data_IF_982877498366
#
_entry.id   IF_982877498366
#
_cell.length_a   1.000
_cell.length_b   1.000
_cell.length_c   1.000
_cell.angle_alpha   90.00
_cell.angle_beta   90.00
_cell.angle_gamma   90.00
#
_symmetry.space_group_name_H-M   'P 1'
#
loop_
_entity.id
_entity.type
_entity.pdbx_description
1 polymer ?
#
# COMPACT_ATOMS: atom_id res chain seq x y z
N UNK A 1 62.24 21.73 -39.29
CA UNK A 1 60.94 21.10 -39.36
C UNK A 1 60.51 19.92 -38.72
N UNK A 2 59.22 19.39 -38.32
CA UNK A 2 59.42 18.17 -36.98
C UNK A 2 58.73 17.25 -38.29
N UNK A 3 59.33 15.77 -37.79
CA UNK A 3 59.52 14.65 -38.72
C UNK A 3 58.01 14.20 -38.76
N UNK A 4 57.27 13.81 -40.31
CA UNK A 4 55.79 13.67 -40.50
C UNK A 4 55.61 12.50 -39.34
N UNK A 5 56.72 12.01 -39.32
CA UNK A 5 56.61 10.73 -37.92
C UNK A 5 56.37 11.31 -36.54
N UNK A 6 57.21 12.75 -36.13
CA UNK A 6 56.85 13.21 -34.99
C UNK A 6 55.58 13.80 -35.11
N UNK A 7 54.83 14.28 -35.90
CA UNK A 7 53.50 14.72 -35.66
C UNK A 7 52.41 13.96 -35.39
N UNK A 8 52.96 12.52 -36.60
CA UNK A 8 52.26 11.84 -36.01
C UNK A 8 51.97 10.97 -34.77
N UNK A 9 53.35 11.11 -33.92
CA UNK A 9 53.39 10.58 -32.67
C UNK A 9 52.51 11.09 -31.72
N UNK A 10 53.09 12.98 -31.46
CA UNK A 10 52.40 14.14 -31.06
C UNK A 10 50.80 14.18 -30.97
N UNK A 11 50.18 13.88 -32.24
CA UNK A 11 48.71 13.71 -32.94
C UNK A 11 48.31 12.64 -31.99
N UNK A 12 48.71 11.29 -31.98
CA UNK A 12 48.26 10.32 -31.21
C UNK A 12 47.91 10.26 -29.99
N UNK A 13 49.25 10.66 -29.21
CA UNK A 13 49.50 11.60 -27.86
C UNK A 13 47.93 12.34 -27.24
N UNK A 14 47.46 12.98 -27.97
CA UNK A 14 46.59 13.92 -27.55
C UNK A 14 45.32 13.45 -27.57
N UNK A 15 45.39 12.14 -28.76
CA UNK A 15 43.97 11.64 -29.49
C UNK A 15 43.91 10.63 -28.12
N UNK A 16 44.91 9.84 -27.25
CA UNK A 16 44.82 9.39 -26.08
C UNK A 16 44.66 10.23 -25.14
N UNK A 17 44.83 11.26 -24.29
CA UNK A 17 45.04 11.97 -23.66
C UNK A 17 43.65 12.49 -23.50
N UNK A 18 42.97 12.57 -24.86
CA UNK A 18 41.53 13.23 -24.68
C UNK A 18 40.80 11.74 -24.50
N UNK A 19 41.27 11.02 -24.69
CA UNK A 19 40.05 9.78 -24.38
C UNK A 19 40.59 9.24 -23.17
N UNK A 20 41.88 9.45 -22.40
CA UNK A 20 41.60 8.88 -20.78
C UNK A 20 40.72 10.25 -19.88
N UNK A 21 41.11 11.78 -20.38
CA UNK A 21 40.41 12.63 -20.05
C UNK A 21 38.53 12.02 -19.96
N UNK A 22 38.55 12.00 -21.13
CA UNK A 22 36.59 11.50 -21.26
C UNK A 22 36.63 10.32 -20.40
N UNK A 23 37.51 9.33 -20.41
CA UNK A 23 37.04 8.17 -19.19
C UNK A 23 37.37 8.72 -17.97
N UNK A 24 37.80 9.30 -17.46
CA UNK A 24 37.74 9.84 -16.32
C UNK A 24 36.20 11.07 -15.88
N UNK A 25 36.10 11.44 -16.75
CA UNK A 25 34.70 12.14 -16.86
C UNK A 25 33.67 11.22 -16.73
N UNK A 26 33.59 10.30 -17.59
CA UNK A 26 32.52 9.15 -17.41
C UNK A 26 32.79 8.60 -15.97
N UNK A 27 34.01 8.16 -15.29
CA UNK A 27 33.58 7.37 -14.32
C UNK A 27 33.50 8.06 -12.96
N UNK A 28 33.61 9.44 -12.74
CA UNK A 28 33.42 10.53 -12.35
C UNK A 28 32.36 11.08 -12.44
N UNK A 29 31.31 11.02 -13.80
CA UNK A 29 29.98 10.93 -13.65
C UNK A 29 28.72 9.57 -13.09
N UNK A 30 29.35 8.55 -13.11
CA UNK A 30 28.91 6.78 -12.99
C UNK A 30 29.21 7.16 -11.01
N UNK A 31 30.27 7.70 -10.82
CA UNK A 31 29.88 7.97 -9.26
C UNK A 31 29.40 8.38 -8.58
N UNK A 32 29.11 10.12 -9.24
CA UNK A 32 28.08 10.96 -8.70
C UNK A 32 26.88 10.68 -8.89
N UNK A 33 26.45 10.10 -9.73
CA UNK A 33 24.90 9.59 -10.36
C UNK A 33 24.43 8.30 -9.06
N UNK A 34 25.69 7.03 -9.21
CA UNK A 34 25.53 6.22 -7.81
C UNK A 34 25.12 6.57 -6.72
N UNK A 35 26.17 7.83 -6.28
CA UNK A 35 26.15 8.13 -5.03
C UNK A 35 24.54 8.69 -4.61
N UNK A 36 24.27 9.51 -5.64
CA UNK A 36 22.93 10.23 -5.62
C UNK A 36 21.29 9.27 -6.21
N UNK A 37 21.54 8.10 -6.54
CA UNK A 37 20.39 7.07 -6.34
C UNK A 37 21.08 6.23 -5.03
N UNK A 38 21.99 6.17 -4.63
CA UNK A 38 21.97 5.87 -3.04
C UNK A 38 21.44 6.43 -2.35
N UNK A 39 21.27 7.51 -2.31
CA UNK A 39 20.26 8.50 -1.24
C UNK A 39 19.43 8.16 -1.36
N UNK A 40 18.67 8.86 -2.89
CA UNK A 40 17.50 8.36 -3.09
C UNK A 40 16.71 6.93 -2.42
N UNK A 41 17.63 6.21 -2.89
CA UNK A 41 17.19 4.58 -2.27
C UNK A 41 16.69 4.39 -0.74
N UNK A 42 17.81 5.52 -0.22
CA UNK A 42 17.99 4.83 1.17
C UNK A 42 16.56 5.53 1.71
N UNK A 43 15.97 6.98 0.95
CA UNK A 43 14.65 7.44 1.61
C UNK A 43 13.36 6.82 1.71
N UNK A 44 13.21 6.10 -0.25
CA UNK A 44 12.79 5.11 -0.06
C UNK A 44 12.22 3.66 0.98
N UNK A 45 13.32 3.23 1.30
CA UNK A 45 13.71 2.12 2.31
C UNK A 45 13.05 2.49 3.41
N UNK A 46 13.27 4.01 4.18
CA UNK A 46 13.02 4.55 5.29
C UNK A 46 11.52 4.79 5.11
N UNK A 47 11.25 5.01 4.03
CA UNK A 47 9.42 5.17 3.93
C UNK A 47 8.83 4.20 3.41
N UNK A 48 9.30 3.18 3.65
CA UNK A 48 8.72 1.59 3.23
C UNK A 48 8.46 1.16 5.06
N UNK A 49 9.96 1.28 5.49
CA UNK A 49 10.38 0.58 7.23
C UNK A 49 9.51 1.39 8.19
N UNK A 50 8.81 2.93 7.72
CA UNK A 50 7.84 3.70 8.46
C UNK A 50 6.60 3.28 7.96
N UNK A 51 6.14 3.08 7.38
CA UNK A 51 4.89 2.25 6.63
C UNK A 51 4.91 0.89 7.34
N UNK A 52 5.94 0.02 7.29
CA UNK A 52 5.98 -1.18 7.32
C UNK A 52 5.61 -1.46 9.54
N UNK A 53 5.95 -0.82 9.67
CA UNK A 53 6.03 -0.53 11.61
C UNK A 53 4.92 0.47 11.72
N UNK A 54 4.45 0.91 11.27
CA UNK A 54 2.93 1.27 11.52
C UNK A 54 1.65 0.57 11.69
N UNK A 55 2.28 -0.31 9.78
CA UNK A 55 1.28 -1.16 9.77
C UNK A 55 1.37 -2.64 10.77
N UNK A 56 2.63 -3.14 10.89
CA UNK A 56 2.85 -3.81 12.32
C UNK A 56 2.08 -3.36 13.58
N UNK A 57 2.61 -2.49 13.91
CA UNK A 57 1.67 -1.42 15.03
C UNK A 57 0.39 -1.59 15.41
N UNK A 58 -0.17 -1.15 14.14
CA UNK A 58 -1.47 -0.92 13.81
C UNK A 58 -2.11 -2.74 14.00
N UNK A 59 -1.69 -3.90 13.14
CA UNK A 59 -1.87 -4.94 13.71
C UNK A 59 -1.48 -5.64 14.91
N UNK A 60 -0.63 -5.39 15.22
CA UNK A 60 -0.38 -5.40 17.04
C UNK A 60 -1.55 -4.65 18.39
N UNK A 61 -1.74 -4.00 17.88
CA UNK A 61 -2.89 -3.44 18.56
C UNK A 61 -3.99 -4.00 18.70
N UNK A 62 -4.69 -4.22 16.46
CA UNK A 62 -5.83 -4.38 16.81
C UNK A 62 -5.74 -6.70 16.92
N UNK A 63 -4.81 -7.05 16.73
CA UNK A 63 -4.78 -8.75 17.18
C UNK A 63 -4.71 -8.29 18.80
N UNK A 64 -4.11 -7.13 19.53
CA UNK A 64 -4.02 -7.73 21.13
C UNK A 64 -5.70 -7.29 21.65
N UNK A 65 -6.05 -6.09 20.92
CA UNK A 65 -7.84 -5.82 21.14
C UNK A 65 -9.11 -6.87 21.02
N UNK A 66 -8.53 -8.48 20.03
CA UNK A 66 -9.20 -8.94 19.79
C UNK A 66 -9.12 -10.16 20.90
N UNK A 67 -7.51 -10.38 20.99
CA UNK A 67 -7.15 -11.26 22.31
C UNK A 67 -7.59 -10.94 23.51
N UNK A 68 -7.53 -9.90 23.85
CA UNK A 68 -7.77 -9.21 24.81
C UNK A 68 -9.29 -8.67 25.28
N UNK A 69 -10.30 -9.35 24.87
CA UNK A 69 -11.38 -9.08 25.16
C UNK A 69 -11.64 -9.82 25.86
N UNK A 70 -11.57 -9.40 27.50
CA UNK A 70 -12.64 -10.08 28.22
C UNK A 70 -13.42 -10.73 28.37
N UNK A 71 -14.10 -12.13 28.70
CA UNK A 71 -14.91 -13.36 28.72
C UNK A 71 -16.09 -12.25 28.52
N UNK A 72 -16.67 -11.18 29.52
CA UNK A 72 -17.58 -10.25 29.69
C UNK A 72 -17.80 -9.97 28.03
N UNK A 73 -16.76 -8.79 27.78
CA UNK A 73 -17.06 -8.06 26.58
C UNK A 73 -17.27 -8.99 25.39
N UNK A 74 -16.76 -9.87 25.35
CA UNK A 74 -17.44 -11.58 24.13
C UNK A 74 -18.46 -11.59 24.51
N UNK A 75 -18.76 -11.92 25.35
CA UNK A 75 -20.41 -12.16 25.09
C UNK A 75 -21.42 -11.23 24.93
N UNK A 76 -21.06 -9.92 25.40
CA UNK A 76 -21.70 -8.51 24.19
C UNK A 76 -21.59 -8.29 23.19
N UNK A 77 -20.15 -8.57 22.75
CA UNK A 77 -19.97 -9.00 20.99
C UNK A 77 -20.96 -10.42 20.37
N UNK A 78 -20.81 -11.22 20.85
CA UNK A 78 -21.79 -12.39 20.12
C UNK A 78 -23.40 -11.96 20.43
N UNK A 79 -23.84 -11.27 21.54
CA UNK A 79 -24.82 -10.89 21.61
C UNK A 79 -25.62 -9.95 20.99
N UNK A 80 -24.72 -8.82 20.37
CA UNK A 80 -24.81 -7.86 19.28
C UNK A 80 -24.88 -8.75 17.75
N UNK A 81 -24.00 -9.62 17.87
CA UNK A 81 -24.06 -10.87 16.47
C UNK A 81 -25.44 -11.18 16.30
N UNK A 82 -25.76 -11.75 17.49
CA UNK A 82 -26.98 -12.50 17.24
C UNK A 82 -28.28 -11.76 17.35
N UNK A 83 -28.29 -10.66 17.97
CA UNK A 83 -29.08 -10.37 18.27
C UNK A 83 -29.36 -9.35 17.16
N UNK A 84 -28.33 -8.87 16.10
CA UNK A 84 -28.41 -8.07 14.71
C UNK A 84 -29.50 -9.18 13.60
N UNK A 85 -29.00 -10.64 13.87
CA UNK A 85 -29.60 -11.98 12.75
C UNK A 85 -31.29 -11.68 13.62
N UNK A 86 -31.14 -11.84 14.30
CA UNK A 86 -32.70 -11.95 15.00
C UNK A 86 -33.82 -10.77 14.55
N UNK A 87 -32.86 -9.89 15.27
CA UNK A 87 -33.43 -8.44 14.57
C UNK A 87 -34.06 -8.30 13.01
N UNK A 88 -33.45 -8.72 12.21
CA UNK A 88 -33.51 -9.14 10.77
C UNK A 88 -34.10 -9.86 10.21
N UNK A 89 -34.33 -10.94 11.13
CA UNK A 89 -35.55 -11.74 11.03
C UNK A 89 -37.00 -11.49 11.22
N UNK A 90 -36.69 -10.63 12.28
CA UNK A 90 -38.45 -10.25 12.34
C UNK A 90 -38.83 -9.00 11.40
N UNK A 91 -38.09 -8.30 11.29
CA UNK A 91 -38.01 -7.24 10.54
C UNK A 91 -38.55 -8.14 8.55
N UNK A 92 -37.99 -8.97 8.24
CA UNK A 92 -38.14 -10.09 7.62
C UNK A 92 -39.55 -10.91 7.26
N UNK A 93 -40.00 -11.20 8.84
CA UNK A 93 -40.73 -11.75 8.97
C UNK A 93 -42.46 -10.98 8.94
N UNK A 94 -42.43 -9.94 9.71
CA UNK A 94 -42.87 -8.58 9.79
C UNK A 94 -43.30 -8.20 8.19
N UNK A 95 -42.70 -7.88 7.23
CA UNK A 95 -42.59 -7.43 6.06
C UNK A 95 -43.39 -8.86 5.26
N UNK A 96 -42.96 -9.87 5.29
CA UNK A 96 -43.72 -11.29 4.77
C UNK A 96 -44.94 -10.94 5.14
N UNK A 97 -45.84 -10.88 6.76
CA UNK A 97 -46.75 -11.11 6.90
C UNK A 97 -47.89 -9.87 6.95
N UNK A 98 -47.77 -9.23 5.75
CA UNK A 98 -48.38 -8.19 5.29
C UNK A 98 -50.11 -8.52 5.54
N UNK A 99 -51.18 -7.78 6.22
CA UNK A 99 -52.19 -8.06 6.46
C UNK A 99 -53.22 -8.72 5.54
N UNK A 100 -53.59 -9.87 5.81
CA UNK A 100 -54.31 -10.69 4.65
C UNK A 100 -55.86 -9.67 4.41
N UNK A 101 -56.19 -9.69 3.59
CA UNK A 101 -57.23 -9.35 2.65
C UNK A 101 -58.53 -9.22 3.50
N UNK A 102 -58.91 -8.37 4.53
CA UNK A 102 -60.51 -8.43 5.09
C UNK A 102 -61.31 -8.50 3.99
N UNK A 103 -62.29 -9.86 4.65
CA UNK A 103 -63.28 -10.02 3.78
C UNK A 103 -64.70 -9.37 4.34
N UNK A 104 -65.02 -8.10 3.90
CA UNK A 104 -66.25 -7.71 4.56
C UNK A 104 -67.21 -8.68 4.44
N UNK A 105 -67.98 -8.71 5.22
CA UNK A 105 -69.56 -9.96 4.89
C UNK A 105 -70.39 -8.80 4.28
N UNK A 106 -71.03 -8.96 3.12
CA UNK A 106 -72.47 -8.33 2.60
C UNK A 106 -73.41 -8.43 3.58
N UNK A 107 -73.74 -6.89 3.71
CA UNK A 107 -75.39 -7.42 4.63
C UNK A 107 -76.05 -7.55 3.99
N UNK A 108 -77.21 -8.75 3.56
CA UNK A 108 -78.18 -8.58 3.02
C UNK A 108 -79.09 -7.56 3.31
N UNK A 109 -79.91 -6.45 2.42
CA UNK A 109 -80.96 -5.53 2.26
C UNK A 109 -82.11 -6.22 2.59
N UNK A 110 -82.82 -5.62 3.56
CA UNK A 110 -84.21 -5.91 3.71
C UNK A 110 -85.27 -4.83 3.41
#
# INVERSE_FOLDING_TARGET
>A
MPSAAEQTLENQNEEELNSLHSKIKSLRSVTIDILDDANRQNDQTNSFTSFASSLFSTSRHHSRTMASTSTLRQYRTMAYIVGAIVVLWLIMKLWRSGPGPTVHPIEPEY
#
